data_IF_148145349607
#
_entry.id   IF_148145349607
#
_cell.length_a   1.000
_cell.length_b   1.000
_cell.length_c   1.000
_cell.angle_alpha   90.00
_cell.angle_beta   90.00
_cell.angle_gamma   90.00
#
_symmetry.space_group_name_H-M   'P 1'
#
loop_
_entity.id
_entity.type
_entity.pdbx_description
1 polymer ?
#
# COMPACT_ATOMS: atom_id res chain seq x y z
N UNK A 1 10.76 -9.22 9.76
CA UNK A 1 10.03 -8.09 8.62
C UNK A 1 10.97 -7.04 8.26
N UNK A 2 11.41 -7.03 7.17
CA UNK A 2 12.11 -6.34 6.34
C UNK A 2 10.94 -4.73 5.55
N UNK A 3 12.06 -4.06 6.07
CA UNK A 3 11.30 -2.38 5.20
C UNK A 3 11.61 -2.65 3.72
N UNK A 4 11.08 -1.50 3.04
CA UNK A 4 10.76 -1.42 1.51
C UNK A 4 12.16 -0.59 1.08
N UNK A 5 12.97 -0.18 2.08
CA UNK A 5 14.47 0.31 1.84
C UNK A 5 15.25 -0.64 2.23
N UNK A 6 15.44 -1.80 3.00
CA UNK A 6 16.20 -2.63 2.74
C UNK A 6 15.95 -3.54 2.29
N UNK A 7 15.23 -3.77 1.10
CA UNK A 7 15.49 -4.52 -0.13
C UNK A 7 15.51 -4.22 -1.03
N UNK A 8 15.58 -2.51 -1.38
CA UNK A 8 15.99 -1.40 -2.42
C UNK A 8 16.84 -2.45 -3.06
N UNK A 9 17.80 -3.08 -2.61
CA UNK A 9 19.56 -2.85 -3.56
C UNK A 9 18.73 -4.46 -4.58
N UNK A 10 17.78 -4.79 -4.18
CA UNK A 10 17.29 -6.20 -4.60
C UNK A 10 16.14 -5.55 -5.36
N UNK A 11 15.81 -4.18 -5.47
CA UNK A 11 14.75 -3.74 -6.61
C UNK A 11 14.80 -3.28 -7.72
N UNK A 12 16.02 -3.52 -7.83
CA UNK A 12 16.16 -2.83 -9.61
C UNK A 12 15.99 -4.31 -10.30
N UNK A 13 15.91 -5.80 -9.41
CA UNK A 13 15.80 -6.88 -10.31
C UNK A 13 13.97 -7.68 -9.98
N UNK A 14 13.26 -7.15 -8.83
CA UNK A 14 12.43 -7.65 -8.03
C UNK A 14 11.13 -7.18 -8.64
N UNK A 15 11.15 -6.09 -9.23
CA UNK A 15 9.55 -4.87 -8.52
C UNK A 15 9.32 -5.04 -10.24
N UNK A 16 8.61 -5.64 -11.01
CA UNK A 16 7.95 -5.96 -12.33
C UNK A 16 6.55 -4.64 -12.77
N UNK A 17 6.42 -4.15 -13.57
CA UNK A 17 5.56 -3.23 -14.01
C UNK A 17 4.35 -3.98 -13.83
N UNK A 18 3.05 -3.39 -13.10
CA UNK A 18 1.93 -3.94 -12.87
C UNK A 18 1.86 -5.15 -12.07
N UNK A 19 2.79 -5.98 -11.18
CA UNK A 19 3.10 -6.79 -10.29
C UNK A 19 2.52 -5.81 -8.90
N UNK A 20 1.40 -6.43 -8.03
CA UNK A 20 0.93 -5.95 -6.82
C UNK A 20 1.66 -6.18 -6.10
N UNK A 21 1.89 -5.89 -4.85
CA UNK A 21 2.81 -6.13 -3.78
C UNK A 21 1.69 -5.42 -2.09
N UNK A 22 1.72 -6.47 -0.81
CA UNK A 22 0.81 -6.64 0.20
C UNK A 22 2.60 -5.41 0.98
N UNK A 23 2.22 -4.37 1.38
CA UNK A 23 2.90 -3.67 2.63
C UNK A 23 2.25 -3.71 3.56
N UNK A 24 2.61 -2.96 4.96
CA UNK A 24 2.42 -3.10 5.84
C UNK A 24 3.18 -1.29 6.64
N UNK A 25 2.03 -0.50 7.28
CA UNK A 25 2.71 0.92 7.94
C UNK A 25 2.33 -0.01 8.98
N UNK A 26 3.04 0.21 10.11
CA UNK A 26 2.92 0.54 12.11
C UNK A 26 2.20 1.81 12.15
N UNK A 27 1.89 2.35 13.20
CA UNK A 27 1.33 3.40 14.04
C UNK A 27 2.28 4.39 13.66
N UNK A 28 3.53 4.31 14.12
CA UNK A 28 4.42 5.41 13.87
C UNK A 28 4.77 6.07 12.13
N UNK A 29 4.46 5.13 11.54
CA UNK A 29 5.03 5.27 10.13
C UNK A 29 3.49 5.52 9.53
N UNK A 30 2.50 4.74 9.53
CA UNK A 30 1.02 5.62 9.78
C UNK A 30 0.74 6.93 9.74
N UNK A 31 1.01 7.44 10.96
CA UNK A 31 0.98 9.13 11.19
C UNK A 31 1.61 9.66 10.18
N UNK A 32 2.74 9.45 9.99
CA UNK A 32 3.75 10.40 9.18
C UNK A 32 3.32 10.18 7.28
N UNK A 33 2.53 8.71 7.02
CA UNK A 33 2.07 9.03 5.62
C UNK A 33 0.73 9.50 5.77
N UNK A 34 -0.23 9.67 7.03
CA UNK A 34 -1.36 10.38 7.25
C UNK A 34 -1.14 11.76 7.17
N UNK A 35 -0.46 12.32 7.66
CA UNK A 35 0.35 13.93 7.48
C UNK A 35 0.46 14.29 6.14
N UNK A 36 1.41 12.86 5.46
CA UNK A 36 1.68 13.69 3.95
C UNK A 36 0.54 13.66 3.18
N UNK A 37 -0.01 12.14 2.93
CA UNK A 37 -1.19 12.56 2.17
C UNK A 37 -2.51 13.29 2.26
N UNK A 38 -2.62 13.99 3.48
CA UNK A 38 -3.55 14.70 3.81
C UNK A 38 -4.81 14.03 4.38
N UNK A 39 -4.69 12.51 4.36
CA UNK A 39 -5.86 11.92 4.81
C UNK A 39 -5.95 10.45 6.15
N UNK A 40 -6.88 10.82 6.73
CA UNK A 40 -7.05 9.79 8.22
C UNK A 40 -7.49 8.83 7.57
N UNK A 41 -6.67 7.75 8.12
CA UNK A 41 -6.15 6.22 7.57
C UNK A 41 -6.74 5.56 9.22
N UNK A 42 -6.78 6.35 10.36
CA UNK A 42 -7.61 5.74 11.52
C UNK A 42 -6.25 5.51 12.69
N UNK A 43 -5.09 5.91 12.17
CA UNK A 43 -3.63 6.01 13.12
C UNK A 43 -4.14 6.39 14.63
N UNK A 44 -5.03 6.70 14.96
CA UNK A 44 -4.97 7.35 16.35
C UNK A 44 -6.28 5.90 17.46
N UNK A 45 -6.26 4.83 16.43
CA UNK A 45 -7.15 3.94 16.84
C UNK A 45 -6.22 2.38 16.17
N UNK A 46 -5.35 2.30 15.49
CA UNK A 46 -4.92 0.97 14.84
C UNK A 46 -3.67 1.05 15.01
N UNK A 47 -3.24 0.00 15.46
CA UNK A 47 -1.50 0.20 15.49
C UNK A 47 -0.98 -0.33 14.20
N UNK A 48 -1.60 -0.20 12.98
CA UNK A 48 -0.74 -0.48 11.64
C UNK A 48 -2.08 -0.55 10.64
N UNK A 49 -1.82 -0.49 9.57
CA UNK A 49 -2.40 0.00 8.32
C UNK A 49 -1.92 -1.54 6.90
N UNK A 50 -2.37 -2.27 6.23
CA UNK A 50 -1.84 -3.46 5.48
C UNK A 50 -2.47 -1.75 3.89
N UNK A 51 -1.57 -2.16 3.60
CA UNK A 51 -2.17 -1.40 1.81
C UNK A 51 -1.35 -2.32 0.82
N UNK A 52 -1.76 -2.15 -0.24
CA UNK A 52 -1.30 -2.38 -1.77
C UNK A 52 -0.52 -1.85 -2.90
N UNK A 53 0.55 -2.11 -3.19
CA UNK A 53 1.52 -1.05 -4.12
C UNK A 53 1.63 -1.80 -5.20
N UNK A 54 2.29 -0.95 -6.22
CA UNK A 54 2.64 -1.61 -7.26
C UNK A 54 3.11 -0.66 -8.52
N UNK A 55 3.92 -0.56 -9.46
CA UNK A 55 4.86 0.31 -10.18
C UNK A 55 4.11 0.66 -11.57
N UNK A 56 4.29 1.54 -12.08
CA UNK A 56 3.80 1.81 -13.39
C UNK A 56 5.34 1.55 -14.28
N UNK A 57 5.01 1.77 -15.63
CA UNK A 57 6.57 1.46 -16.40
C UNK A 57 7.30 2.82 -16.47
N UNK A 58 6.92 3.81 -15.64
CA UNK A 58 7.70 4.88 -15.26
C UNK A 58 8.01 5.13 -13.82
N UNK A 59 8.33 3.68 -13.21
CA UNK A 59 8.07 3.77 -12.05
C UNK A 59 7.64 4.65 -10.66
N UNK A 60 6.39 5.55 -11.52
CA UNK A 60 5.65 5.79 -10.89
C UNK A 60 4.60 4.27 -9.82
N UNK A 61 5.10 5.24 -8.56
CA UNK A 61 4.19 4.39 -7.54
C UNK A 61 2.33 4.22 -7.30
N UNK A 62 1.98 3.77 -7.32
CA UNK A 62 0.64 3.56 -6.76
C UNK A 62 0.06 2.50 -5.80
N UNK A 63 -0.26 2.82 -4.39
CA UNK A 63 -1.11 2.51 -3.60
C UNK A 63 -2.42 2.86 -3.17
N UNK A 64 -2.89 1.64 -2.11
CA UNK A 64 -4.16 1.92 -2.12
C UNK A 64 -3.97 0.97 -0.90
N UNK A 65 -4.70 1.84 0.49
CA UNK A 65 -4.86 1.53 1.44
C UNK A 65 -5.86 0.24 1.97
N UNK A 66 -5.75 -1.03 2.86
CA UNK A 66 -6.68 -1.57 3.13
C UNK A 66 -7.71 -1.77 4.21
N UNK A 67 -8.25 -2.15 4.58
CA UNK A 67 -9.30 -1.81 5.56
C UNK A 67 -10.14 -3.82 6.06
N UNK A 68 -10.68 -3.20 7.35
CA UNK A 68 -11.94 -4.44 7.92
C UNK A 68 -13.25 -4.05 7.56
N UNK A 69 -13.36 -2.70 7.42
CA UNK A 69 -14.47 -2.74 6.88
C UNK A 69 -15.87 -3.16 5.86
N UNK A 70 -16.50 -4.22 5.80
CA UNK A 70 -17.09 -4.93 4.70
C UNK A 70 -18.12 -4.15 3.65
N UNK A 71 -18.10 -2.74 3.92
CA UNK A 71 -18.62 -2.03 2.74
C UNK A 71 -18.20 -1.70 1.53
N UNK A 72 -17.45 -2.07 0.89
CA UNK A 72 -16.19 -1.68 -0.02
C UNK A 72 -15.45 -2.88 -0.84
N UNK A 73 -15.06 -2.46 -2.00
CA UNK A 73 -14.29 -3.52 -2.86
C UNK A 73 -13.64 -4.93 -2.49
N UNK A 74 -14.13 -6.13 -1.87
CA UNK A 74 -13.31 -7.37 -1.42
C UNK A 74 -12.02 -7.74 -2.25
N UNK A 75 -10.76 -7.65 -1.55
CA UNK A 75 -9.45 -8.26 -1.90
C UNK A 75 -9.46 -9.38 -0.78
N UNK A 76 -9.35 -10.36 -1.74
CA UNK A 76 -8.24 -11.80 -1.44
C UNK A 76 -6.80 -12.12 -0.57
N UNK A 77 -6.64 -11.30 0.29
CA UNK A 77 -5.51 -11.78 0.58
C UNK A 77 -4.81 -13.29 0.88
N UNK A 78 -5.43 -13.78 0.50
CA UNK A 78 -4.83 -15.36 -0.06
C UNK A 78 -4.17 -15.48 -0.97
N UNK A 79 -4.38 -14.56 -2.35
CA UNK A 79 -3.32 -14.29 -3.56
C UNK A 79 -2.54 -13.82 -3.17
N UNK A 80 -2.04 -13.20 -2.14
CA UNK A 80 -0.81 -12.39 -1.03
C UNK A 80 0.18 -13.47 -1.01
N UNK A 81 1.36 -14.15 -1.99
CA UNK A 81 1.89 -15.63 -1.59
C UNK A 81 3.28 -15.03 -0.33
N UNK A 82 3.87 -15.85 0.63
CA UNK A 82 4.52 -15.56 1.48
C UNK A 82 3.96 -14.38 2.50
N UNK A 83 3.05 -14.27 2.63
CA UNK A 83 2.50 -12.52 3.52
C UNK A 83 3.21 -12.86 5.16
N UNK A 84 3.02 -14.06 5.32
CA UNK A 84 3.23 -15.02 6.95
C UNK A 84 4.29 -15.11 7.10
N UNK A 85 5.13 -15.07 6.08
CA UNK A 85 6.93 -15.46 5.97
C UNK A 85 7.10 -14.05 6.11
N UNK A 86 6.62 -12.73 5.42
CA UNK A 86 7.97 -11.47 5.63
C UNK A 86 7.08 -10.73 7.04
N UNK A 87 6.18 -11.18 6.75
CA UNK A 87 5.39 -10.32 7.98
C UNK A 87 4.57 -11.36 9.15
N UNK A 88 5.77 -12.21 9.55
CA UNK A 88 5.30 -13.63 10.67
C UNK A 88 4.47 -13.12 11.75
N UNK A 89 4.91 -11.43 12.18
CA UNK A 89 4.55 -10.87 13.97
C UNK A 89 2.71 -10.04 12.87
N UNK A 90 2.15 -10.06 11.72
CA UNK A 90 1.05 -9.69 11.98
C UNK A 90 -0.03 -11.34 11.43
N UNK A 91 -0.89 -11.10 11.74
CA UNK A 91 -2.44 -11.39 11.04
C UNK A 91 -2.95 -10.93 10.47
N UNK A 92 -2.73 -11.29 8.95
CA UNK A 92 -3.51 -11.09 7.71
C UNK A 92 -4.94 -11.82 8.01
N UNK A 93 -6.20 -10.85 8.26
CA UNK A 93 -7.18 -12.00 7.79
C UNK A 93 -7.49 -11.98 6.40
N UNK A 94 -7.58 -13.50 5.74
CA UNK A 94 -8.07 -13.46 4.30
C UNK A 94 -8.78 -13.01 3.64
N UNK A 95 -9.71 -12.10 4.26
CA UNK A 95 -10.37 -11.00 3.19
C UNK A 95 -10.04 -9.54 3.70
N UNK A 96 -9.85 -8.80 3.06
CA UNK A 96 -10.16 -7.45 3.71
C UNK A 96 -10.24 -6.73 2.69
N UNK A 97 -10.32 -5.25 2.67
CA UNK A 97 -11.64 -4.32 1.99
C UNK A 97 -10.84 -3.64 1.15
N UNK A 98 -11.36 -2.59 0.29
CA UNK A 98 -10.61 -1.09 -0.21
C UNK A 98 -10.71 0.29 0.65
N UNK A 99 -10.04 0.75 1.06
CA UNK A 99 -10.22 2.07 1.90
C UNK A 99 -11.02 3.15 0.48
N UNK A 100 -11.78 3.58 1.45
CA UNK A 100 -12.94 4.61 0.73
C UNK A 100 -12.22 6.30 1.30
N UNK A 101 -12.19 7.22 0.32
CA UNK A 101 -12.88 8.63 0.87
C UNK A 101 -13.92 8.96 1.57
N UNK A 102 -14.39 10.20 1.93
CA UNK A 102 -15.36 10.83 2.58
C UNK A 102 -16.66 10.56 1.59
N UNK A 103 -16.53 10.47 0.14
CA UNK A 103 -17.79 10.13 -0.85
C UNK A 103 -17.94 9.05 -1.13
N UNK A 104 -16.90 7.93 0.05
CA UNK A 104 -17.28 6.52 -0.74
C UNK A 104 -16.81 6.16 -1.82
N UNK A 105 -15.31 6.83 -2.32
CA UNK A 105 -14.91 6.12 -3.69
C UNK A 105 -13.39 5.37 -3.05
N UNK A 106 -12.66 4.57 -3.88
CA UNK A 106 -11.95 3.77 -3.61
C UNK A 106 -10.54 4.57 -3.87
N UNK A 107 -9.68 5.19 -2.55
CA UNK A 107 -8.90 6.16 -3.06
C UNK A 107 -7.35 5.39 -3.43
N UNK A 108 -6.72 5.47 -4.59
CA UNK A 108 -5.56 5.21 -4.90
C UNK A 108 -4.84 6.09 -5.05
N UNK A 109 -3.87 6.69 -4.62
CA UNK A 109 -2.65 7.57 -4.16
C UNK A 109 -1.51 6.86 -5.48
N UNK A 110 -1.24 8.45 -6.15
CA UNK A 110 -0.31 8.08 -6.85
C UNK A 110 1.20 8.57 -6.65
N UNK A 111 2.61 8.18 -6.49
CA UNK A 111 3.38 8.92 -5.59
C UNK A 111 4.96 8.98 -6.71
N UNK A 112 5.30 9.88 -6.46
CA UNK A 112 6.49 10.27 -7.79
C UNK A 112 8.34 9.33 -7.36
N UNK A 113 8.00 9.12 -6.31
CA UNK A 113 9.31 7.85 -5.78
C UNK A 113 9.08 7.23 -4.76
N UNK A 114 9.71 6.06 -4.19
CA UNK A 114 9.86 5.28 -2.89
C UNK A 114 9.61 5.62 -1.29
N UNK A 115 9.94 7.23 -1.18
CA UNK A 115 10.58 7.50 -0.02
C UNK A 115 8.91 7.61 1.08
N UNK A 116 8.04 7.83 0.56
CA UNK A 116 7.07 7.48 1.41
C UNK A 116 6.45 6.46 1.88
N UNK A 117 7.42 5.06 0.94
CA UNK A 117 6.75 4.05 1.50
C UNK A 117 7.85 2.49 2.15
N UNK A 118 9.29 3.87 1.75
CA UNK A 118 10.60 3.33 2.12
C UNK A 118 10.48 3.01 3.75
N UNK A 119 10.11 3.69 4.49
CA UNK A 119 10.02 2.88 6.10
C UNK A 119 8.51 1.67 6.18
N UNK A 120 8.03 1.35 5.28
CA UNK A 120 6.79 0.39 5.53
C UNK A 120 7.29 -0.77 5.68
N UNK A 121 6.96 -1.90 5.74
CA UNK A 121 7.19 -3.41 5.73
C UNK A 121 6.47 -4.03 4.68
N UNK A 122 7.37 -4.67 3.88
CA UNK A 122 7.04 -5.60 3.02
C UNK A 122 6.74 -6.38 2.87
N UNK A 123 5.27 -7.27 2.47
CA UNK A 123 4.86 -8.24 3.26
C UNK A 123 4.83 -9.50 2.11
N UNK A 124 5.25 -9.09 0.93
CA UNK A 124 4.70 -9.95 -0.68
C UNK A 124 4.39 -9.85 -1.91
N UNK A 125 4.29 -10.37 -2.65
CA UNK A 125 3.56 -10.42 -3.79
C UNK A 125 2.35 -10.79 -4.11
N UNK A 126 1.32 -10.07 -4.62
CA UNK A 126 -0.51 -10.97 -4.90
C UNK A 126 -0.23 -11.05 -6.20
N UNK A 127 -1.49 -11.94 -6.44
CA UNK A 127 -1.26 -12.54 -7.67
C UNK A 127 -2.90 -12.16 -7.90
N UNK A 128 -3.59 -12.17 -9.12
CA UNK A 128 -4.90 -11.95 -9.34
C UNK A 128 -5.56 -10.79 -8.88
N UNK A 129 -4.86 -9.74 -8.74
CA UNK A 129 -5.19 -8.62 -8.48
C UNK A 129 -5.54 -7.28 -9.62
N UNK A 130 -5.44 -7.92 -10.90
CA UNK A 130 -5.14 -7.41 -12.33
C UNK A 130 -6.39 -5.98 -12.51
N UNK A 131 -7.26 -6.40 -11.75
CA UNK A 131 -8.31 -5.96 -11.84
C UNK A 131 -8.67 -4.21 -10.91
N UNK A 132 -7.45 -4.27 -10.32
CA UNK A 132 -7.23 -2.87 -9.42
C UNK A 132 -6.55 -1.81 -10.57
N UNK A 133 -6.16 -2.39 -11.48
CA UNK A 133 -5.81 -1.23 -12.92
C UNK A 133 -6.92 -0.42 -13.39
N UNK A 134 -7.65 -1.05 -13.47
CA UNK A 134 -9.01 -0.82 -13.87
C UNK A 134 -9.68 0.56 -12.84
N UNK A 135 -9.68 0.65 -11.85
CA UNK A 135 -10.04 1.73 -10.73
C UNK A 135 -8.99 2.92 -11.24
N UNK A 136 -9.88 3.77 -11.08
CA UNK A 136 -9.57 5.22 -11.18
C UNK A 136 -8.75 5.91 -10.29
N UNK A 137 -7.43 6.46 -10.66
CA UNK A 137 -6.72 6.89 -9.96
C UNK A 137 -7.52 8.01 -9.61
N UNK A 138 -7.82 8.30 -8.09
CA UNK A 138 -8.68 9.43 -7.32
C UNK A 138 -7.86 10.60 -6.69
N UNK A 139 -6.54 10.08 -6.42
CA UNK A 139 -5.54 11.21 -5.93
C UNK A 139 -4.09 11.05 -6.62
N UNK A 140 -3.86 11.67 -7.25
CA UNK A 140 -2.36 12.34 -7.59
C UNK A 140 -1.71 13.71 -6.68
N UNK A 141 -0.45 12.53 -6.21
CA UNK A 141 0.13 13.22 -4.61
C UNK A 141 1.63 13.61 -5.57
N UNK A 142 1.90 14.66 -6.51
CA UNK A 142 2.86 15.11 -6.87
C UNK A 142 3.25 16.10 -6.50
N UNK A 143 2.61 17.04 -5.35
CA UNK A 143 3.22 18.41 -5.41
C UNK A 143 4.00 18.53 -4.19
N UNK A 144 3.80 17.23 -3.49
CA UNK A 144 4.72 17.47 -1.72
C UNK A 144 5.98 17.17 -2.09
N UNK A 145 6.34 17.04 -3.01
CA UNK A 145 8.00 16.57 -3.55
C UNK A 145 8.76 17.49 -3.66
N UNK A 146 8.57 19.08 -3.85
CA UNK A 146 9.25 20.42 -4.36
C UNK A 146 9.41 20.91 -3.13
N UNK A 147 8.99 20.40 -1.90
CA UNK A 147 9.75 21.34 -0.72
C UNK A 147 10.12 20.49 -0.03
N UNK A 148 11.58 20.45 -0.37
CA UNK A 148 12.67 19.86 1.08
C UNK A 148 13.98 20.46 0.05
#
# INVERSE_FOLDING_TARGET
MKRIKDIRGAFKKLFFPFQIYLGIFFRRDLIEIEKLLGTSFGSYKRNSRPFLFWFDNTQNIFLIFLTTSRITIPIDLNNCQRKHIYCSNYYFLPESFLFLDQEGKPVIFRLPNLKLIENAYFCGSCENLKHLFSLNIEKTHERLYHHS
#
